data_IF_434161739736
#
_entry.id   IF_434161739736
#
_cell.length_a   1.000
_cell.length_b   1.000
_cell.length_c   1.000
_cell.angle_alpha   90.00
_cell.angle_beta   90.00
_cell.angle_gamma   90.00
#
_symmetry.space_group_name_H-M   'P 1'
#
loop_
_entity.id
_entity.type
_entity.pdbx_description
1 polymer ?
#
# COMPACT_ATOMS: atom_id res chain seq x y z
N UNK A 1 24.80 -3.79 27.70
CA UNK A 1 25.21 -3.71 25.73
C UNK A 1 23.75 -3.58 25.48
N UNK A 2 23.11 -2.58 24.14
CA UNK A 2 21.90 -2.67 24.20
C UNK A 2 22.21 -3.14 22.84
N UNK A 3 21.60 -4.30 21.87
CA UNK A 3 21.54 -4.69 20.53
C UNK A 3 20.23 -4.31 20.47
N UNK A 4 20.85 -2.76 19.07
CA UNK A 4 19.92 -2.03 18.43
C UNK A 4 19.65 -2.80 17.46
N UNK A 5 18.34 -3.76 17.45
CA UNK A 5 18.24 -4.44 16.10
C UNK A 5 17.50 -3.72 14.93
N UNK A 6 18.66 -3.15 14.15
CA UNK A 6 18.00 -2.46 13.11
C UNK A 6 17.32 -3.46 11.98
N UNK A 7 16.29 -3.12 12.12
CA UNK A 7 14.81 -3.92 11.24
C UNK A 7 15.17 -3.56 10.26
N UNK A 8 15.78 -4.06 9.26
CA UNK A 8 15.72 -3.29 7.58
C UNK A 8 14.98 -4.54 7.30
N UNK A 9 13.53 -4.45 7.72
CA UNK A 9 12.97 -5.19 7.42
C UNK A 9 11.90 -4.11 5.82
N UNK A 10 12.09 -4.55 4.56
CA UNK A 10 11.57 -4.21 3.55
C UNK A 10 10.16 -4.70 3.21
N UNK A 11 9.40 -4.03 3.35
CA UNK A 11 7.71 -3.91 3.20
C UNK A 11 7.81 -4.49 1.74
N UNK A 12 7.04 -5.85 1.26
CA UNK A 12 6.27 -6.56 0.42
C UNK A 12 5.82 -5.81 -0.28
N UNK A 13 6.25 -5.30 -1.76
CA UNK A 13 5.36 -4.50 -2.57
C UNK A 13 3.74 -5.10 -2.86
N UNK A 14 2.60 -4.63 -3.13
CA UNK A 14 1.99 -4.90 -3.61
C UNK A 14 0.94 -3.46 -4.02
N UNK A 15 0.31 -3.86 -5.47
CA UNK A 15 0.49 -2.59 -6.33
C UNK A 15 -1.33 -2.66 -7.19
N UNK A 16 -1.78 -1.15 -7.24
CA UNK A 16 -2.80 -1.48 -8.16
C UNK A 16 -2.40 -1.55 -9.29
N UNK A 17 -3.55 -2.11 -10.69
CA UNK A 17 -3.33 -2.60 -11.91
C UNK A 17 -3.05 -1.43 -12.91
N UNK A 18 -3.32 -0.29 -12.59
CA UNK A 18 -3.15 1.06 -13.04
C UNK A 18 -1.10 1.55 -13.06
N UNK A 19 -0.57 0.98 -12.14
CA UNK A 19 0.60 0.96 -12.40
C UNK A 19 1.40 0.73 -13.79
N UNK A 20 0.84 -0.49 -14.10
CA UNK A 20 1.04 -1.14 -15.73
C UNK A 20 0.88 -0.39 -16.69
N UNK A 21 -0.45 0.73 -16.95
CA UNK A 21 -0.71 1.45 -17.74
C UNK A 21 -0.07 2.99 -17.35
N UNK A 22 1.12 3.28 -16.66
CA UNK A 22 1.94 3.99 -16.49
C UNK A 22 1.45 5.03 -14.99
N UNK A 23 0.54 5.19 -14.91
CA UNK A 23 -0.13 5.90 -13.88
C UNK A 23 0.43 6.51 -12.49
N UNK A 24 0.56 7.60 -11.96
CA UNK A 24 1.08 8.23 -10.78
C UNK A 24 0.35 7.82 -9.63
N UNK A 25 1.43 7.76 -8.52
CA UNK A 25 0.52 7.26 -7.57
C UNK A 25 1.95 6.80 -6.43
N UNK A 26 1.22 6.61 -4.86
CA UNK A 26 2.04 6.49 -3.98
C UNK A 26 2.03 5.58 -3.06
N UNK A 27 2.59 4.87 -2.19
CA UNK A 27 2.93 3.77 -1.45
C UNK A 27 2.09 4.23 -0.08
N UNK A 28 1.38 2.78 0.67
CA UNK A 28 0.83 3.25 1.75
C UNK A 28 1.00 2.31 2.30
N UNK A 29 0.97 2.18 3.84
CA UNK A 29 0.83 0.96 4.59
C UNK A 29 -0.52 0.03 4.53
N UNK A 30 -0.09 -0.98 4.36
CA UNK A 30 -0.92 -2.55 3.93
C UNK A 30 -1.89 -2.14 4.86
N UNK A 31 -1.77 -1.57 6.37
CA UNK A 31 -2.89 -1.38 7.48
C UNK A 31 -3.96 -0.56 7.60
N UNK A 32 -3.12 0.46 6.85
CA UNK A 32 -4.19 1.76 6.38
C UNK A 32 -4.74 1.38 4.76
N UNK A 33 -4.50 0.58 3.83
CA UNK A 33 -5.12 0.17 3.13
C UNK A 33 -6.26 -0.56 3.81
N UNK A 34 -6.31 -1.52 4.47
CA UNK A 34 -7.14 -2.71 5.04
C UNK A 34 -8.36 -0.96 5.34
N UNK A 35 -7.74 -0.47 6.65
CA UNK A 35 -8.72 0.09 7.45
C UNK A 35 -9.20 1.08 6.56
N UNK A 36 -8.92 1.94 5.22
CA UNK A 36 -10.11 2.40 4.24
C UNK A 36 -10.63 1.69 3.96
N UNK A 37 -10.37 0.18 2.87
CA UNK A 37 -11.04 -0.40 2.33
C UNK A 37 -12.41 -1.11 3.68
N UNK A 38 -11.94 -1.15 4.63
CA UNK A 38 -13.23 -1.22 5.57
C UNK A 38 -14.60 -0.48 5.89
N UNK A 39 -13.98 0.62 5.90
CA UNK A 39 -14.97 1.91 5.67
C UNK A 39 -16.29 2.32 4.17
N UNK A 40 -15.24 1.20 3.25
CA UNK A 40 -16.40 0.64 2.39
C UNK A 40 -17.23 0.06 2.37
N UNK A 41 -18.43 -0.06 1.85
CA UNK A 41 -19.70 -0.94 2.26
C UNK A 41 -19.12 -2.19 1.49
N UNK A 42 -19.72 -3.50 1.94
CA UNK A 42 -19.08 -5.00 1.08
C UNK A 42 -19.04 -5.03 -0.25
N UNK A 43 -19.90 -4.71 -0.76
CA UNK A 43 -20.11 -5.00 -2.11
C UNK A 43 -18.43 -3.77 -2.94
N UNK A 44 -18.78 -2.69 -2.53
CA UNK A 44 -17.67 -1.58 -2.85
C UNK A 44 -16.21 -2.31 -2.42
N UNK A 45 -16.17 -2.29 -0.99
CA UNK A 45 -14.97 -3.41 -1.07
C UNK A 45 -14.38 -3.77 -1.60
N UNK A 46 -15.43 -5.01 -2.07
CA UNK A 46 -15.10 -6.14 -2.56
C UNK A 46 -14.66 -5.78 -4.14
N UNK A 47 -15.60 -4.95 -4.94
CA UNK A 47 -15.18 -4.19 -5.92
C UNK A 47 -14.04 -3.60 -5.98
N UNK A 48 -13.29 -3.05 -5.00
CA UNK A 48 -12.29 -2.15 -5.10
C UNK A 48 -11.11 -2.89 -4.77
N UNK A 49 -11.19 -3.97 -3.77
CA UNK A 49 -10.04 -5.24 -3.80
C UNK A 49 -9.50 -6.08 -5.12
N UNK A 50 -10.21 -5.90 -6.61
CA UNK A 50 -9.72 -6.44 -7.40
C UNK A 50 -8.71 -5.65 -8.50
N UNK A 51 -8.89 -4.48 -7.99
CA UNK A 51 -7.75 -3.44 -8.60
C UNK A 51 -6.39 -3.60 -8.06
N UNK A 52 -6.17 -3.66 -7.06
CA UNK A 52 -5.17 -4.79 -6.20
C UNK A 52 -4.72 -5.68 -6.27
N UNK A 53 -3.11 -6.12 -6.31
CA UNK A 53 -2.88 -7.29 -6.75
C UNK A 53 -3.14 -8.41 -5.26
N UNK A 54 -3.79 -9.15 -5.40
CA UNK A 54 -3.97 -9.87 -4.43
C UNK A 54 -3.38 -10.66 -2.99
N UNK A 55 -3.62 -10.05 -1.90
CA UNK A 55 -2.26 -10.55 -0.18
C UNK A 55 -3.84 -10.96 0.93
N UNK A 56 -3.00 -11.55 1.47
CA UNK A 56 -3.80 -11.98 2.86
C UNK A 56 -3.87 -10.68 3.81
N UNK A 57 -4.93 -10.55 4.51
CA UNK A 57 -4.88 -9.40 4.98
C UNK A 57 -3.99 -9.72 6.77
N UNK A 58 -3.73 -11.06 7.29
CA UNK A 58 -2.52 -10.89 8.07
C UNK A 58 -1.10 -10.52 7.58
N UNK A 59 -0.95 -10.10 6.28
CA UNK A 59 0.29 -9.94 5.86
C UNK A 59 0.54 -8.03 5.67
N UNK A 60 -1.11 -7.45 5.99
CA UNK A 60 -0.99 -6.02 6.09
C UNK A 60 -0.27 -5.42 6.69
N UNK A 61 0.72 -5.81 7.88
CA UNK A 61 1.99 -4.91 9.09
C UNK A 61 3.07 -4.51 7.88
N UNK A 62 3.15 -5.97 6.88
CA UNK A 62 4.18 -6.25 6.66
C UNK A 62 4.37 -5.87 4.88
N UNK A 63 3.29 -5.04 4.19
CA UNK A 63 3.26 -4.84 3.07
C UNK A 63 2.86 -3.52 2.98
N UNK A 64 3.85 -2.97 1.50
CA UNK A 64 3.33 -1.66 0.91
C UNK A 64 2.13 -1.71 -0.07
N UNK A 65 1.42 -0.61 -0.01
CA UNK A 65 0.26 -0.94 -1.17
C UNK A 65 0.48 0.21 -1.97
N UNK A 66 1.06 0.04 -3.13
CA UNK A 66 1.17 1.40 -4.67
C UNK A 66 -0.34 1.28 -4.81
N UNK A 67 -0.59 2.59 -4.51
CA UNK A 67 -1.75 3.13 -5.57
C UNK A 67 -2.07 4.01 -6.20
N UNK A 68 -2.78 4.46 -7.77
CA UNK A 68 -2.33 5.35 -8.28
C UNK A 68 -3.26 6.58 -7.34
N UNK A 69 -3.19 7.82 -7.88
CA UNK A 69 -3.95 8.88 -6.98
C UNK A 69 -5.18 8.84 -7.09
N UNK A 70 -5.89 8.37 -8.23
CA UNK A 70 -7.48 8.16 -8.43
C UNK A 70 -7.66 7.05 -7.18
N UNK A 71 -7.56 6.17 -7.31
CA UNK A 71 -7.21 5.41 -6.04
C UNK A 71 -7.27 5.46 -4.93
N UNK A 72 -6.15 6.36 -4.29
CA UNK A 72 -5.85 6.65 -2.94
C UNK A 72 -7.16 7.41 -2.81
N UNK A 73 -7.28 8.36 -3.80
CA UNK A 73 -8.38 9.43 -3.38
C UNK A 73 -10.07 8.24 -3.09
N UNK A 74 -10.41 7.60 -3.53
CA UNK A 74 -11.35 6.82 -3.63
C UNK A 74 -11.66 6.58 -2.07
N UNK A 75 -10.12 5.91 -1.69
CA UNK A 75 -9.84 5.01 -0.21
C UNK A 75 -9.77 6.49 0.89
N UNK A 76 -10.56 7.37 0.02
CA UNK A 76 -9.61 8.54 1.09
C UNK A 76 -8.32 8.86 1.86
N UNK A 77 -6.94 8.00 1.30
CA UNK A 77 -5.80 7.62 1.59
C UNK A 77 -4.94 8.70 1.39
N UNK A 78 -4.84 9.84 0.32
CA UNK A 78 -4.22 11.22 0.11
C UNK A 78 -4.16 11.94 1.46
N UNK A 79 -5.12 11.88 2.70
CA UNK A 79 -4.82 12.77 3.38
C UNK A 79 -3.90 11.43 4.90
N UNK A 80 -3.72 10.15 4.30
CA UNK A 80 -3.24 9.21 5.76
C UNK A 80 -1.88 9.13 5.45
N UNK A 81 -0.81 9.21 6.26
CA UNK A 81 0.27 9.40 5.87
C UNK A 81 0.80 8.28 5.01
N UNK A 82 1.05 8.71 3.69
CA UNK A 82 2.10 7.75 2.79
C UNK A 82 3.33 7.50 3.43
N UNK A 83 3.77 6.39 2.96
CA UNK A 83 4.96 5.48 3.15
C UNK A 83 6.17 6.86 2.36
N UNK A 84 6.16 7.77 2.51
CA UNK A 84 7.26 8.80 1.82
C UNK A 84 8.42 8.76 2.54
N UNK A 85 9.26 8.14 2.84
CA UNK A 85 10.33 7.96 3.70
C UNK A 85 11.65 6.95 3.24
N UNK A 86 10.83 5.98 3.27
CA UNK A 86 11.74 4.50 2.80
C UNK A 86 11.82 3.63 1.93
N UNK A 87 11.62 3.73 0.60
CA UNK A 87 11.51 3.67 -0.54
C UNK A 87 12.13 3.90 -1.63
N UNK A 88 13.22 4.91 -1.44
CA UNK A 88 13.48 5.62 -2.11
C UNK A 88 15.23 5.33 -2.97
N UNK A 89 15.45 3.99 -2.68
CA UNK A 89 16.61 3.16 -3.02
C UNK A 89 16.61 1.75 -3.65
N UNK A 90 15.36 1.10 -4.10
CA UNK A 90 16.50 -0.23 -4.78
C UNK A 90 15.55 -0.05 -6.31
N UNK A 91 16.01 0.60 -7.25
CA UNK A 91 16.04 0.17 -8.95
C UNK A 91 17.29 1.05 -9.37
N UNK A 92 18.32 0.54 -9.36
CA UNK A 92 19.55 0.34 -10.35
C UNK A 92 20.06 -0.96 -10.25
N UNK A 93 20.18 -2.09 -10.70
CA UNK A 93 21.23 -2.89 -10.89
C UNK A 93 21.03 -2.89 -12.82
#
# INVERSE_FOLDING_TARGET
MSLSITNDHKYRERECLHRQMGAEGFFYHGTAYIQSLQRLKSAAALEFSTRVTAFFWSDAPQIAVWLCHDCASELRLLHAESVSGQLATASAS
#
